data_IF_003020560590
#
_entry.id   IF_003020560590
#
_cell.length_a   1.000
_cell.length_b   1.000
_cell.length_c   1.000
_cell.angle_alpha   90.00
_cell.angle_beta   90.00
_cell.angle_gamma   90.00
#
_symmetry.space_group_name_H-M   'P 1'
#
loop_
_entity.id
_entity.type
_entity.pdbx_description
1 polymer ?
#
# COMPACT_ATOMS: atom_id res chain seq x y z
N UNK A 1 16.33 48.43 18.19
CA UNK A 1 15.90 47.73 16.43
C UNK A 1 16.23 46.87 16.31
N UNK A 2 17.95 47.47 15.67
CA UNK A 2 18.64 45.98 14.83
C UNK A 2 18.67 44.87 15.72
N UNK A 3 18.96 44.89 16.54
CA UNK A 3 18.93 43.58 16.97
C UNK A 3 17.97 42.28 17.35
N UNK A 4 17.00 42.90 16.93
CA UNK A 4 15.67 42.35 16.23
C UNK A 4 15.46 41.59 14.93
N UNK A 5 16.30 42.72 14.61
CA UNK A 5 16.29 42.16 12.71
C UNK A 5 17.43 41.17 12.46
N UNK A 6 18.36 41.70 13.09
CA UNK A 6 19.19 40.13 13.48
C UNK A 6 18.71 38.82 13.68
N UNK A 7 18.33 38.50 15.17
CA UNK A 7 17.80 37.55 15.46
C UNK A 7 16.62 36.90 14.23
N UNK A 8 15.35 37.91 13.68
CA UNK A 8 14.59 37.49 12.32
C UNK A 8 15.09 37.08 11.18
N UNK A 9 16.00 37.34 10.66
CA UNK A 9 17.37 36.83 9.66
C UNK A 9 17.87 35.74 10.04
N UNK A 10 17.90 35.52 11.49
CA UNK A 10 18.93 34.30 11.63
C UNK A 10 17.56 32.79 11.68
N UNK A 11 16.47 33.30 12.01
CA UNK A 11 15.10 32.68 12.21
C UNK A 11 15.01 32.17 10.41
N UNK A 12 14.76 32.59 9.98
CA UNK A 12 14.56 32.67 8.35
C UNK A 12 15.47 31.75 7.74
N UNK A 13 16.97 31.45 8.00
CA UNK A 13 18.24 30.67 7.89
C UNK A 13 17.73 28.85 8.01
N UNK A 14 17.21 29.25 8.99
CA UNK A 14 16.80 27.93 9.80
C UNK A 14 15.80 27.40 8.71
N UNK A 15 15.02 27.75 8.16
CA UNK A 15 13.90 26.84 7.67
C UNK A 15 14.51 25.35 6.74
N UNK A 16 14.39 24.30 7.45
CA UNK A 16 14.94 22.98 7.28
C UNK A 16 13.89 22.65 6.28
N UNK A 17 13.72 21.89 4.98
CA UNK A 17 13.31 21.82 3.87
C UNK A 17 12.47 21.11 4.69
N UNK A 18 10.93 20.78 4.60
CA UNK A 18 9.65 20.28 5.07
C UNK A 18 9.42 19.41 4.07
N UNK A 19 9.79 17.57 3.72
CA UNK A 19 9.74 17.54 2.72
C UNK A 19 8.19 16.91 2.85
N UNK A 20 7.33 17.50 1.82
CA UNK A 20 5.74 16.50 1.93
C UNK A 20 5.66 15.27 2.04
N UNK A 21 4.72 14.04 2.65
CA UNK A 21 4.24 13.07 2.35
C UNK A 21 3.38 12.87 1.67
N UNK A 22 3.11 11.73 0.98
CA UNK A 22 2.28 11.21 0.48
C UNK A 22 2.27 9.67 0.48
N UNK A 23 0.70 9.28 0.77
CA UNK A 23 0.46 7.67 -0.05
C UNK A 23 0.58 7.19 -0.95
N UNK A 24 1.35 6.22 -1.10
CA UNK A 24 1.29 5.40 -2.56
C UNK A 24 0.46 4.08 -2.25
N UNK A 25 -0.14 3.66 -3.38
CA UNK A 25 -0.76 2.73 -3.34
C UNK A 25 0.07 1.53 -4.57
N UNK A 26 -0.53 0.14 -4.28
CA UNK A 26 -0.33 -0.46 -5.20
C UNK A 26 -2.31 -0.84 -5.54
N UNK A 27 -2.84 -0.98 -6.77
CA UNK A 27 -3.96 -0.76 -7.06
C UNK A 27 -4.52 -2.18 -7.72
N UNK A 28 -5.16 -2.95 -7.57
CA UNK A 28 -5.31 -3.83 -8.51
C UNK A 28 -6.88 -3.20 -9.07
N UNK A 29 -6.86 -3.23 -10.66
CA UNK A 29 -8.14 -2.39 -11.28
C UNK A 29 -8.48 -3.71 -11.92
N UNK A 30 -10.00 -3.54 -11.55
CA UNK A 30 -11.46 -4.35 -12.89
C UNK A 30 -12.04 -3.33 -12.91
N UNK A 31 -11.58 -3.70 -14.52
CA UNK A 31 -12.39 -3.11 -16.16
C UNK A 31 -13.77 -4.13 -16.07
N UNK A 32 -15.09 -3.54 -15.60
CA UNK A 32 -16.57 -4.32 -15.36
C UNK A 32 -16.97 -4.17 -16.83
N UNK A 33 -16.55 -3.61 -17.63
CA UNK A 33 -17.10 -3.80 -18.86
C UNK A 33 -16.02 -4.20 -20.11
N UNK A 34 -14.72 -4.36 -19.81
CA UNK A 34 -13.65 -5.09 -20.63
C UNK A 34 -13.63 -6.16 -20.19
N UNK A 35 -14.14 -6.70 -19.12
CA UNK A 35 -13.82 -7.76 -18.26
C UNK A 35 -11.82 -7.72 -17.91
N UNK A 36 -11.40 -7.05 -17.64
CA UNK A 36 -10.14 -7.44 -17.53
C UNK A 36 -9.34 -6.49 -16.73
N UNK A 37 -7.90 -7.24 -15.51
CA UNK A 37 -7.89 -6.90 -13.94
C UNK A 37 -6.11 -6.08 -14.96
N UNK A 38 -5.49 -5.28 -14.09
CA UNK A 38 -4.19 -4.95 -14.56
C UNK A 38 -3.85 -4.37 -12.44
N UNK A 39 -2.87 -4.31 -12.51
CA UNK A 39 -2.16 -3.47 -11.28
C UNK A 39 -1.65 -2.61 -11.71
N UNK A 40 -1.75 -1.18 -11.37
CA UNK A 40 -0.80 -0.34 -11.23
C UNK A 40 -0.02 0.43 -9.57
N UNK A 41 0.53 1.18 -9.71
CA UNK A 41 1.50 2.19 -8.67
C UNK A 41 0.59 3.74 -9.10
N UNK A 42 0.42 4.03 -7.77
CA UNK A 42 -0.41 5.41 -7.80
C UNK A 42 -0.49 6.22 -6.78
N UNK A 43 -0.17 7.74 -6.91
CA UNK A 43 -0.36 8.11 -5.35
C UNK A 43 -1.79 8.76 -5.30
N UNK A 44 -3.12 8.48 -6.37
CA UNK A 44 -4.22 8.42 -6.02
C UNK A 44 -4.53 7.87 -5.40
N UNK A 45 -5.60 7.93 -3.92
CA UNK A 45 -6.81 7.38 -3.48
C UNK A 45 -7.37 5.96 -4.22
N UNK A 46 -7.53 4.79 -3.50
CA UNK A 46 -8.50 3.79 -4.48
C UNK A 46 -9.96 4.99 -5.10
N UNK A 47 -10.21 5.64 -3.96
CA UNK A 47 -11.75 6.83 -4.61
C UNK A 47 -11.31 7.71 -5.48
N UNK A 48 -10.18 8.80 -5.22
CA UNK A 48 -9.75 9.28 -6.25
C UNK A 48 -9.67 8.67 -7.72
N UNK A 49 -9.26 7.56 -7.56
CA UNK A 49 -8.66 6.72 -8.77
C UNK A 49 -10.12 6.28 -9.42
N UNK A 50 -11.20 5.94 -8.72
CA UNK A 50 -12.34 5.95 -9.06
C UNK A 50 -12.75 6.55 -9.64
N UNK A 51 -12.61 8.21 -9.07
CA UNK A 51 -13.86 9.20 -9.29
C UNK A 51 -13.13 9.88 -10.87
N UNK A 52 -12.23 9.82 -11.21
CA UNK A 52 -11.09 10.21 -12.16
C UNK A 52 -11.02 8.77 -13.39
N UNK A 53 -11.34 8.02 -13.56
CA UNK A 53 -11.83 6.92 -14.65
C UNK A 53 -12.94 6.47 -14.26
N UNK A 54 -13.61 6.91 -14.78
CA UNK A 54 -15.03 7.03 -14.98
C UNK A 54 -15.91 5.67 -13.71
N UNK A 55 -15.54 6.14 -12.80
CA UNK A 55 -16.66 6.07 -11.73
C UNK A 55 -16.81 4.42 -11.23
N UNK A 56 -17.86 3.99 -10.25
CA UNK A 56 -17.67 2.77 -9.89
C UNK A 56 -18.40 2.41 -10.85
N UNK A 57 -19.43 2.26 -11.10
CA UNK A 57 -20.18 1.73 -12.58
C UNK A 57 -19.34 0.92 -13.25
N UNK A 58 -18.03 1.40 -13.89
CA UNK A 58 -17.27 1.10 -14.83
C UNK A 58 -16.07 -0.08 -14.18
N UNK A 59 -15.12 0.67 -13.00
CA UNK A 59 -14.26 -0.09 -12.81
C UNK A 59 -14.47 -0.53 -10.84
N UNK A 60 -13.82 -1.73 -10.72
CA UNK A 60 -13.60 -2.02 -9.42
C UNK A 60 -12.15 -1.85 -8.62
N UNK A 61 -11.35 -1.73 -7.79
CA UNK A 61 -10.36 -1.42 -7.47
C UNK A 61 -10.10 -2.29 -5.66
N UNK A 62 -8.86 -2.95 -5.91
CA UNK A 62 -8.32 -3.55 -4.86
C UNK A 62 -7.23 -3.00 -4.35
N UNK A 63 -7.10 -2.89 -3.14
CA UNK A 63 -5.58 -1.90 -2.46
C UNK A 63 -4.94 -3.57 -2.18
N UNK A 64 -3.89 -3.76 -3.19
CA UNK A 64 -2.78 -4.94 -2.94
C UNK A 64 -2.05 -4.41 -2.15
N UNK A 65 -1.46 -2.97 -1.94
CA UNK A 65 -0.12 -2.89 -1.32
C UNK A 65 -0.79 -0.93 -0.77
N UNK A 66 0.22 -0.78 0.25
CA UNK A 66 0.11 0.69 -0.05
C UNK A 66 1.45 1.22 1.52
N UNK A 67 2.24 2.26 0.94
CA UNK A 67 3.41 2.87 2.07
C UNK A 67 3.48 4.40 1.88
N UNK A 68 3.97 4.93 2.85
CA UNK A 68 4.24 6.53 2.56
C UNK A 68 5.35 6.85 1.76
N UNK A 69 5.34 8.03 1.22
CA UNK A 69 6.64 8.34 0.54
C UNK A 69 6.72 9.53 0.82
N UNK A 70 7.82 10.44 0.78
CA UNK A 70 8.39 11.24 1.19
C UNK A 70 8.48 11.91 -0.24
N UNK A 71 8.13 13.63 -0.47
CA UNK A 71 8.43 14.14 -1.57
C UNK A 71 6.96 14.93 -2.22
N UNK A 72 6.66 15.16 -3.55
CA UNK A 72 5.19 15.00 -4.22
C UNK A 72 5.50 14.69 -5.23
N UNK A 73 4.12 14.24 -6.11
CA UNK A 73 3.70 14.03 -7.31
C UNK A 73 3.53 15.01 -8.16
N UNK A 74 3.26 16.18 -7.87
CA UNK A 74 2.35 17.13 -8.15
C UNK A 74 3.14 17.72 -9.73
N UNK A 75 4.79 17.83 -9.69
CA UNK A 75 5.11 17.37 -11.21
C UNK A 75 5.33 16.29 -12.62
N UNK A 76 4.29 15.11 -11.97
CA UNK A 76 4.29 14.36 -12.86
C UNK A 76 5.23 13.48 -12.47
N UNK A 77 6.21 13.33 -11.83
CA UNK A 77 7.39 12.88 -10.67
C UNK A 77 6.91 11.39 -10.54
N UNK A 78 7.64 9.90 -10.84
CA UNK A 78 7.22 9.26 -10.33
C UNK A 78 6.90 8.79 -9.19
N UNK A 79 5.90 7.79 -8.97
CA UNK A 79 5.56 7.30 -7.21
C UNK A 79 6.78 7.01 -7.00
N UNK A 80 7.40 6.82 -5.34
CA UNK A 80 8.22 6.34 -5.09
C UNK A 80 7.94 4.64 -4.96
N UNK A 81 9.04 3.94 -5.19
CA UNK A 81 9.22 2.23 -5.12
C UNK A 81 8.50 1.79 -4.06
N UNK A 82 7.70 0.76 -4.08
CA UNK A 82 7.39 -0.27 -3.04
C UNK A 82 8.25 -0.40 -2.02
N UNK A 83 8.19 -0.83 -0.72
CA UNK A 83 9.55 -1.21 0.21
C UNK A 83 9.06 -2.54 0.11
N UNK A 84 10.60 -3.12 -0.30
CA UNK A 84 10.84 -4.78 -0.41
C UNK A 84 10.91 -5.29 1.27
N UNK A 85 10.20 -6.33 0.77
CA UNK A 85 9.85 -7.02 2.42
C UNK A 85 10.93 -7.36 2.76
N UNK A 86 11.68 -7.45 4.07
CA UNK A 86 12.81 -8.06 4.78
C UNK A 86 13.03 -9.64 5.34
N UNK A 87 13.81 -10.20 5.05
CA UNK A 87 13.83 -11.19 4.98
C UNK A 87 12.24 -12.17 5.34
N UNK A 88 11.78 -12.35 4.16
CA UNK A 88 10.49 -12.79 4.27
C UNK A 88 9.99 -14.42 4.54
N UNK A 89 9.07 -14.76 5.48
CA UNK A 89 9.00 -16.03 5.75
C UNK A 89 8.56 -17.17 4.54
N UNK A 90 7.42 -16.05 3.61
CA UNK A 90 6.47 -16.75 2.40
C UNK A 90 7.18 -16.67 0.86
N UNK A 91 6.75 -16.63 0.03
CA UNK A 91 7.60 -16.12 -1.33
C UNK A 91 5.77 -15.99 -1.96
N UNK A 92 5.53 -15.14 -2.95
CA UNK A 92 4.73 -15.29 -3.99
C UNK A 92 4.75 -16.51 -4.36
N UNK A 93 3.24 -17.14 -4.61
CA UNK A 93 2.51 -18.44 -4.80
C UNK A 93 2.72 -19.47 -3.77
N UNK A 94 2.77 -19.21 -2.63
CA UNK A 94 2.89 -20.19 -1.50
C UNK A 94 1.79 -20.34 -0.69
N UNK A 95 1.33 -21.13 -0.15
CA UNK A 95 0.06 -21.41 0.51
C UNK A 95 -0.02 -20.83 1.56
N UNK A 96 -0.68 -20.19 2.47
CA UNK A 96 -0.46 -19.73 3.61
C UNK A 96 -1.89 -19.72 4.49
N UNK A 97 -2.18 -20.53 5.54
CA UNK A 97 -3.68 -20.36 6.46
C UNK A 97 -3.06 -19.03 7.34
N UNK A 98 -4.42 -18.91 7.57
CA UNK A 98 -4.73 -17.59 8.68
C UNK A 98 -5.08 -17.60 9.82
N UNK A 99 -3.63 -17.91 10.74
CA UNK A 99 -4.16 -17.87 12.37
C UNK A 99 -4.13 -16.44 12.88
N UNK A 100 -5.60 -16.50 12.93
CA UNK A 100 -6.45 -15.13 13.96
C UNK A 100 -7.49 -15.85 14.56
N UNK A 101 -7.34 -16.03 15.75
CA UNK A 101 -8.56 -17.00 16.21
C UNK A 101 -9.57 -16.50 16.42
N UNK A 102 -9.80 -15.35 16.54
CA UNK A 102 -11.03 -14.50 16.49
C UNK A 102 -11.88 -13.45 15.42
N UNK A 103 -11.07 -13.78 14.24
CA UNK A 103 -11.15 -13.46 12.93
C UNK A 103 -12.04 -14.27 11.81
N UNK A 104 -13.20 -13.80 11.12
CA UNK A 104 -14.06 -14.24 10.26
C UNK A 104 -12.59 -15.09 9.35
N UNK A 105 -11.80 -14.78 9.15
CA UNK A 105 -11.04 -15.24 7.93
C UNK A 105 -9.81 -16.74 8.74
N UNK A 106 -10.30 -16.89 10.17
CA UNK A 106 -9.30 -17.98 10.71
C UNK A 106 -9.56 -18.99 9.87
N UNK A 107 -8.11 -19.65 10.28
CA UNK A 107 -7.94 -21.32 9.23
C UNK A 107 -8.14 -20.74 7.38
N UNK A 108 -8.65 -20.12 7.03
CA UNK A 108 -8.95 -19.66 5.86
C UNK A 108 -7.64 -20.08 4.86
N UNK A 109 -7.09 -20.65 4.51
CA UNK A 109 -5.71 -20.77 3.37
C UNK A 109 -6.15 -20.31 1.92
N UNK A 110 -4.83 -19.50 1.96
CA UNK A 110 -5.46 -18.39 0.69
C UNK A 110 -3.55 -18.44 -0.23
N UNK A 111 -3.05 -17.63 -1.46
CA UNK A 111 -1.97 -17.73 -1.73
C UNK A 111 -1.90 -16.39 -1.75
N UNK A 112 -0.07 -16.17 -1.38
CA UNK A 112 0.69 -15.17 -1.14
C UNK A 112 1.01 -14.23 -2.88
N UNK A 113 0.26 -12.88 -3.14
CA UNK A 113 0.25 -12.89 -4.28
C UNK A 113 1.45 -11.41 -4.58
N UNK A 114 1.27 -11.07 -3.18
CA UNK A 114 2.59 -9.98 -3.30
C UNK A 114 3.22 -9.78 -1.41
N UNK A 115 4.10 -9.18 -1.43
CA UNK A 115 4.93 -8.72 0.05
C UNK A 115 5.27 -7.47 0.24
N UNK A 116 5.44 -6.84 1.10
CA UNK A 116 6.08 -5.71 1.61
C UNK A 116 6.56 -5.16 2.91
N UNK A 117 7.98 -4.34 3.08
CA UNK A 117 8.24 -4.11 4.25
C UNK A 117 7.18 -2.84 5.11
N UNK A 118 6.80 -2.88 6.17
CA UNK A 118 6.21 -1.34 6.68
C UNK A 118 6.58 -0.75 8.08
N UNK A 119 7.66 -0.43 7.66
CA UNK A 119 9.03 0.60 8.84
C UNK A 119 8.11 0.96 10.07
N UNK A 120 6.73 1.23 10.17
CA UNK A 120 5.81 1.91 11.34
C UNK A 120 5.61 0.81 12.20
N UNK A 121 5.42 -0.10 11.43
CA UNK A 121 5.24 -1.65 11.94
C UNK A 121 6.02 -2.66 12.28
N UNK A 122 7.06 -2.59 12.04
CA UNK A 122 8.48 -3.55 12.14
C UNK A 122 7.87 -5.11 11.19
N UNK A 123 7.29 -5.04 10.42
CA UNK A 123 6.78 -6.20 9.83
C UNK A 123 6.82 -6.41 8.61
N UNK A 124 7.12 -7.11 8.10
CA UNK A 124 6.17 -7.93 6.59
C UNK A 124 5.05 -7.81 6.92
N UNK A 125 3.88 -7.32 5.85
CA UNK A 125 2.69 -7.75 5.30
C UNK A 125 2.37 -7.87 4.19
N UNK A 126 1.88 -9.55 3.97
CA UNK A 126 1.30 -10.16 3.40
C UNK A 126 0.01 -9.86 2.08
N UNK A 127 -0.18 -9.72 1.02
CA UNK A 127 -1.19 -10.12 0.33
C UNK A 127 -1.67 -11.16 -0.24
N UNK A 128 -2.50 -11.30 0.27
CA UNK A 128 -3.28 -12.85 0.26
C UNK A 128 -4.26 -13.13 -0.32
N UNK A 129 -4.20 -13.72 -1.54
CA UNK A 129 -5.71 -14.12 -2.34
C UNK A 129 -6.26 -15.53 -1.82
N UNK A 130 -7.77 -15.16 -1.76
CA UNK A 130 -8.68 -16.69 -1.19
C UNK A 130 -9.13 -17.10 -2.53
N UNK A 131 -8.92 -18.11 -3.85
CA UNK A 131 -9.38 -18.49 -4.72
C UNK A 131 -10.58 -18.96 -4.37
N UNK A 132 -10.66 -19.46 -3.45
CA UNK A 132 -11.86 -20.51 -2.81
C UNK A 132 -12.99 -19.85 -2.17
N UNK A 133 -13.09 -18.27 -2.07
CA UNK A 133 -13.73 -17.57 -1.21
C UNK A 133 -13.88 -16.21 -2.41
N UNK A 134 -14.13 -16.78 -4.10
CA UNK A 134 -14.83 -15.81 -4.92
C UNK A 134 -13.31 -14.71 -5.27
N UNK A 135 -12.08 -15.17 -5.16
CA UNK A 135 -10.95 -13.93 -5.33
C UNK A 135 -10.71 -13.44 -4.18
N UNK A 136 -11.59 -13.00 -3.01
CA UNK A 136 -11.19 -11.97 -2.11
C UNK A 136 -9.78 -11.80 -2.00
N UNK A 137 -9.17 -10.62 -1.74
CA UNK A 137 -7.65 -9.96 -1.42
C UNK A 137 -8.06 -9.70 0.09
N UNK A 138 -6.99 -9.54 0.98
CA UNK A 138 -6.85 -9.21 1.91
C UNK A 138 -5.04 -9.43 2.82
N UNK A 139 -4.68 -8.01 3.78
CA UNK A 139 -3.81 -8.26 3.67
C UNK A 139 -3.11 -8.37 5.43
N UNK A 140 -2.51 -9.41 5.49
CA UNK A 140 -2.20 -9.74 7.00
C UNK A 140 -0.50 -9.67 6.85
N UNK A 141 -0.29 -9.57 9.14
CA UNK A 141 0.87 -9.52 8.97
C UNK A 141 1.34 -11.02 9.05
N UNK A 142 2.90 -10.69 9.15
CA UNK A 142 3.69 -11.82 8.87
C UNK A 142 3.20 -12.88 9.95
N UNK A 143 2.70 -12.72 11.48
CA UNK A 143 2.70 -13.13 12.65
C UNK A 143 1.30 -13.63 12.60
N UNK A 144 0.67 -13.08 11.46
CA UNK A 144 -0.78 -13.90 11.50
C UNK A 144 -1.06 -15.05 10.10
N UNK A 145 0.09 -15.26 9.91
CA UNK A 145 0.76 -16.33 8.78
C UNK A 145 1.12 -17.93 9.33
N UNK A 146 0.39 -19.02 8.51
CA UNK A 146 1.70 -20.08 9.04
C UNK A 146 1.83 -20.38 7.78
N UNK A 147 2.58 -21.13 7.40
CA UNK A 147 2.84 -21.92 6.15
C UNK A 147 1.87 -23.44 5.89
N UNK A 148 0.73 -23.04 5.19
CA UNK A 148 0.09 -24.54 4.64
C UNK A 148 0.68 -25.29 4.17
N UNK A 149 0.23 -26.79 4.41
CA UNK A 149 0.37 -27.81 3.57
C UNK A 149 0.26 -27.78 1.93
#
# INVERSE_FOLDING_TARGET
MKWWLGLLALTLLCVGTAHAEYRAYELEIFDRINNRSRVVITSFSPSDFIQVNGGPQRIGVIIRASWICYGDTSNGEAVCPMPKPINPRFQEGERVQINLPKHLTHDWVGLVENSFFRPELRSNVYGIRFPEKAGLYTRYYESNLQKAP
#
